data_IF_844639495622
#
_entry.id   IF_844639495622
#
_cell.length_a   1.000
_cell.length_b   1.000
_cell.length_c   1.000
_cell.angle_alpha   90.00
_cell.angle_beta   90.00
_cell.angle_gamma   90.00
#
_symmetry.space_group_name_H-M   'P 1'
#
loop_
_entity.id
_entity.type
_entity.pdbx_description
1 polymer ?
#
# COMPACT_ATOMS: atom_id res chain seq x y z
N UNK A 1 13.09 9.69 -16.36
CA UNK A 1 12.50 8.62 -15.95
C UNK A 1 12.05 8.12 -14.34
N UNK A 2 11.18 6.97 -14.62
CA UNK A 2 10.57 6.85 -13.32
C UNK A 2 11.65 6.00 -12.19
N UNK A 3 11.82 6.34 -11.20
CA UNK A 3 12.21 5.60 -10.21
C UNK A 3 10.95 4.47 -10.17
N UNK A 4 11.72 3.21 -9.65
CA UNK A 4 10.86 2.08 -9.25
C UNK A 4 11.22 1.56 -7.69
N UNK A 5 10.45 0.98 -7.14
CA UNK A 5 10.62 0.06 -5.98
C UNK A 5 11.47 -0.86 -6.07
N UNK A 6 12.59 -0.61 -5.65
CA UNK A 6 13.32 -2.37 -4.62
C UNK A 6 13.02 -3.45 -3.84
N UNK A 7 13.70 -4.23 -3.58
CA UNK A 7 13.17 -5.38 -2.69
C UNK A 7 11.75 -5.79 -2.33
N UNK A 8 11.67 -6.02 -0.94
CA UNK A 8 10.09 -5.94 -0.58
C UNK A 8 9.39 -5.28 -0.44
N UNK A 9 9.73 -3.81 -1.61
CA UNK A 9 8.20 -3.02 -1.87
C UNK A 9 8.15 -3.76 -2.96
N UNK A 10 8.45 -3.85 -3.73
CA UNK A 10 8.45 -4.00 -5.08
C UNK A 10 7.84 -5.33 -5.50
N UNK A 11 8.30 -6.23 -4.54
CA UNK A 11 7.80 -7.71 -4.09
C UNK A 11 6.24 -7.60 -4.05
N UNK A 12 6.10 -6.49 -3.11
CA UNK A 12 4.58 -6.55 -2.35
C UNK A 12 3.84 -5.41 -3.33
N UNK A 13 4.48 -4.14 -4.14
CA UNK A 13 3.36 -4.22 -5.22
C UNK A 13 2.87 -5.08 -6.01
N UNK A 14 4.10 -5.74 -6.71
CA UNK A 14 3.85 -6.90 -7.40
C UNK A 14 2.76 -8.00 -6.96
N UNK A 15 2.81 -8.24 -5.69
CA UNK A 15 1.92 -9.39 -5.25
C UNK A 15 0.12 -9.20 -5.42
N UNK A 16 0.19 -7.44 -5.25
CA UNK A 16 -1.11 -6.54 -4.80
C UNK A 16 -1.59 -6.45 -6.47
N UNK A 17 -0.75 -6.78 -7.14
CA UNK A 17 -1.28 -6.20 -8.78
C UNK A 17 -1.43 -7.80 -9.14
N UNK A 18 -0.91 -8.95 -8.61
CA UNK A 18 -1.30 -10.20 -9.18
C UNK A 18 -2.68 -10.73 -8.56
N UNK A 19 -3.02 -10.23 -7.37
CA UNK A 19 -4.08 -10.37 -6.18
C UNK A 19 -4.06 -11.98 -5.75
N UNK A 20 -2.34 -11.65 -5.10
CA UNK A 20 -2.13 -12.74 -4.67
C UNK A 20 -2.22 -12.66 -3.41
N UNK A 21 -3.07 -12.92 -2.09
CA UNK A 21 -3.26 -12.43 -0.88
C UNK A 21 -2.16 -13.75 -0.20
N UNK A 22 -1.56 -14.39 0.23
CA UNK A 22 -0.65 -15.06 0.66
C UNK A 22 0.62 -14.44 0.33
N UNK A 23 0.82 -14.09 -0.87
CA UNK A 23 2.63 -13.17 -1.62
C UNK A 23 2.19 -12.03 -0.57
N UNK A 24 1.08 -11.54 -0.42
CA UNK A 24 1.32 -9.93 0.06
C UNK A 24 1.23 -10.07 1.45
N UNK A 25 0.55 -10.98 1.95
CA UNK A 25 0.68 -11.16 3.54
C UNK A 25 2.50 -11.31 3.94
N UNK A 26 3.12 -12.08 2.99
CA UNK A 26 4.23 -12.99 3.26
C UNK A 26 5.39 -11.48 2.97
N UNK A 27 5.14 -10.32 2.42
CA UNK A 27 5.78 -9.29 2.90
C UNK A 27 6.02 -8.51 3.95
N UNK A 28 5.28 -8.77 4.58
CA UNK A 28 4.69 -8.01 6.16
C UNK A 28 5.48 -8.94 7.71
N UNK A 29 6.47 -8.03 8.12
CA UNK A 29 6.77 -9.24 9.53
C UNK A 29 5.96 -9.60 10.15
N UNK A 30 5.67 -10.46 11.13
CA UNK A 30 4.88 -10.94 11.78
C UNK A 30 4.19 -9.37 13.36
N UNK A 31 4.84 -8.68 13.20
CA UNK A 31 4.49 -7.73 14.33
C UNK A 31 4.15 -6.52 13.22
N UNK A 32 3.83 -6.50 12.15
CA UNK A 32 3.69 -5.51 11.46
C UNK A 32 2.54 -4.97 11.64
N UNK A 33 2.32 -3.35 11.76
CA UNK A 33 1.40 -1.94 11.63
C UNK A 33 1.51 -1.82 10.14
N UNK A 34 0.08 -1.35 9.91
CA UNK A 34 -0.49 -0.90 8.73
C UNK A 34 -1.38 0.23 9.22
N UNK A 35 -1.65 1.58 8.49
CA UNK A 35 -2.28 2.71 9.10
C UNK A 35 -2.69 2.83 7.31
N UNK A 36 -4.13 2.54 7.46
CA UNK A 36 -4.56 2.37 6.39
C UNK A 36 -6.32 3.81 6.27
N UNK A 37 -5.59 5.02 5.88
CA UNK A 37 -5.75 6.06 6.03
C UNK A 37 -6.75 6.26 7.41
N UNK A 38 -6.09 5.94 8.47
CA UNK A 38 -6.55 6.19 9.75
C UNK A 38 -7.03 4.92 10.48
N UNK A 39 -7.22 4.32 9.47
CA UNK A 39 -7.49 2.52 10.40
C UNK A 39 -6.44 1.66 11.05
N UNK A 40 -6.47 1.39 11.91
CA UNK A 40 -4.96 0.79 12.38
C UNK A 40 -5.60 -0.84 11.97
N UNK A 41 -4.17 -1.22 11.59
CA UNK A 41 -4.26 -3.06 11.55
C UNK A 41 -3.27 -3.51 11.78
N UNK A 42 -3.10 -4.33 12.61
CA UNK A 42 -2.08 -4.83 13.77
C UNK A 42 -1.74 -6.44 13.15
N UNK A 43 -0.23 -6.53 13.23
CA UNK A 43 -0.16 -8.39 13.48
C UNK A 43 -0.98 -8.96 11.90
N UNK A 44 -0.20 -10.03 11.91
CA UNK A 44 -0.26 -11.12 10.68
C UNK A 44 -2.16 -11.62 10.66
N UNK A 45 -2.43 -11.69 11.26
CA UNK A 45 -4.34 -12.44 11.01
C UNK A 45 -4.45 -10.48 10.53
N UNK A 46 -5.17 -9.81 11.05
CA UNK A 46 -5.34 -8.39 10.84
C UNK A 46 -4.76 -8.17 9.51
N UNK A 47 -3.83 -8.09 9.42
CA UNK A 47 -3.54 -7.98 8.02
C UNK A 47 -3.89 -8.70 6.63
N UNK A 48 -3.96 -9.81 6.84
CA UNK A 48 -4.55 -11.06 6.22
C UNK A 48 -5.88 -10.77 5.75
N UNK A 49 -6.71 -10.06 6.83
CA UNK A 49 -8.32 -9.66 6.68
C UNK A 49 -8.32 -8.94 5.89
N UNK A 50 -7.52 -7.74 6.06
CA UNK A 50 -7.30 -6.26 5.17
C UNK A 50 -7.17 -6.63 3.79
N UNK A 51 -6.19 -7.68 3.60
CA UNK A 51 -5.31 -7.64 2.44
C UNK A 51 -6.78 -8.40 1.52
N UNK A 52 -7.00 -9.76 2.15
CA UNK A 52 -7.76 -10.61 1.71
C UNK A 52 -9.56 -9.92 1.31
N UNK A 53 -9.76 -9.04 1.79
CA UNK A 53 -11.57 -8.29 1.86
C UNK A 53 -11.23 -7.21 1.01
N UNK A 54 -10.10 -6.53 1.30
CA UNK A 54 -10.10 -5.01 0.34
C UNK A 54 -9.26 -4.65 -0.33
N UNK A 55 -7.90 -5.11 -0.16
CA UNK A 55 -7.11 -5.40 -1.34
C UNK A 55 -7.70 -6.36 -2.69
N UNK A 56 -7.59 -7.63 -1.96
CA UNK A 56 -7.61 -8.81 -3.44
C UNK A 56 -8.95 -8.83 -3.46
N UNK A 57 -10.17 -8.85 -2.36
CA UNK A 57 -11.43 -8.65 -2.57
C UNK A 57 -11.84 -7.25 -3.60
N UNK A 58 -11.38 -6.69 -3.47
CA UNK A 58 -11.28 -5.24 -4.30
C UNK A 58 -10.55 -5.32 -5.71
N UNK A 59 -9.98 -6.22 -5.80
CA UNK A 59 -8.89 -6.17 -6.92
C UNK A 59 -8.50 -5.01 -6.78
N UNK A 60 -7.49 -4.22 -6.37
CA UNK A 60 -6.89 -3.36 -5.92
C UNK A 60 -5.60 -3.14 -6.86
N UNK A 61 -5.30 -2.35 -7.75
CA UNK A 61 -4.54 -2.30 -8.63
C UNK A 61 -3.79 -0.87 -8.43
N UNK A 62 -1.73 -1.13 -8.38
CA UNK A 62 -0.94 -0.21 -7.32
C UNK A 62 -0.42 0.63 -9.18
N UNK A 63 -0.53 1.46 -9.71
CA UNK A 63 0.21 2.13 -10.46
C UNK A 63 1.42 3.63 -10.04
N UNK A 64 2.85 2.71 -10.23
CA UNK A 64 3.48 3.60 -8.97
C UNK A 64 3.47 4.87 -10.07
N UNK A 65 4.24 6.14 -9.67
CA UNK A 65 4.37 7.41 -10.28
C UNK A 65 5.31 7.82 -9.60
N UNK A 66 5.77 7.78 -8.59
CA UNK A 66 6.84 8.40 -8.00
C UNK A 66 7.59 7.50 -6.52
N UNK A 67 8.76 7.56 -6.51
CA UNK A 67 9.42 6.82 -4.88
C UNK A 67 10.67 7.40 -4.90
N UNK A 68 10.16 7.70 -3.55
CA UNK A 68 11.18 8.82 -2.34
C UNK A 68 11.70 8.28 -1.16
N UNK A 69 12.87 8.07 -1.39
CA UNK A 69 13.75 7.84 -0.08
C UNK A 69 13.61 8.81 1.06
N UNK A 70 13.67 8.65 2.08
CA UNK A 70 13.10 9.37 3.24
C UNK A 70 13.87 8.77 4.43
N UNK A 71 15.35 8.96 4.43
CA UNK A 71 16.26 8.80 5.45
C UNK A 71 15.66 6.98 5.70
N UNK A 72 16.04 6.20 4.84
CA UNK A 72 16.06 4.66 4.56
C UNK A 72 13.66 4.66 4.90
N UNK A 73 12.98 5.49 4.93
CA UNK A 73 11.67 5.01 4.82
C UNK A 73 11.51 5.40 3.26
N UNK A 74 11.02 4.47 2.55
CA UNK A 74 10.45 4.51 0.56
C UNK A 74 9.36 5.08 1.00
N UNK A 75 9.06 5.96 0.46
CA UNK A 75 7.83 6.45 -0.02
C UNK A 75 7.11 6.25 -1.22
N UNK A 76 6.09 5.51 -1.37
CA UNK A 76 5.46 5.36 -2.67
C UNK A 76 4.45 5.95 -3.01
N UNK A 77 4.45 7.03 -4.03
CA UNK A 77 3.12 7.96 -4.53
C UNK A 77 2.46 7.04 -5.46
N UNK A 78 1.27 6.77 -5.82
CA UNK A 78 0.88 6.01 -6.41
C UNK A 78 -0.62 6.00 -7.02
N UNK A 79 -0.80 5.70 -8.43
CA UNK A 79 -2.39 5.31 -8.77
C UNK A 79 -2.99 4.28 -8.61
N UNK A 80 -3.93 4.56 -7.45
CA UNK A 80 -4.92 3.19 -7.40
C UNK A 80 -6.26 3.08 -8.08
N UNK A 81 -6.24 1.57 -8.59
CA UNK A 81 -7.82 1.55 -9.11
C UNK A 81 -8.37 0.26 -8.44
N UNK A 82 -9.49 0.13 -8.72
CA UNK A 82 -10.46 -1.90 -8.08
C UNK A 82 -11.69 -1.08 -8.19
N UNK A 83 -12.41 -1.87 -7.90
CA UNK A 83 -14.25 -2.37 -7.44
C UNK A 83 -14.34 -1.76 -6.22
N UNK A 84 -13.92 -1.06 -5.48
CA UNK A 84 -14.20 -0.03 -4.08
C UNK A 84 -15.31 1.21 -4.63
N UNK A 85 -16.35 0.98 -3.39
CA UNK A 85 -17.10 2.25 -3.99
C UNK A 85 -16.24 3.21 -4.17
N UNK A 86 -16.84 3.92 -4.84
CA UNK A 86 -15.84 5.11 -5.34
C UNK A 86 -17.07 6.45 -5.12
N UNK A 87 -18.05 6.32 -4.58
CA UNK A 87 -19.16 7.39 -4.66
C UNK A 87 -18.64 8.63 -3.78
N UNK A 88 -17.88 8.36 -3.09
CA UNK A 88 -17.35 9.44 -2.49
C UNK A 88 -15.75 10.11 -2.49
N UNK A 89 -15.92 9.65 -3.35
CA UNK A 89 -14.20 10.11 -4.15
C UNK A 89 -14.51 11.20 -5.13
N UNK A 90 -13.56 12.08 -5.60
CA UNK A 90 -13.52 12.99 -6.37
C UNK A 90 -13.04 12.32 -7.83
N UNK A 91 -13.53 12.65 -8.82
CA UNK A 91 -13.24 12.16 -10.25
C UNK A 91 -11.87 11.76 -10.24
N UNK A 92 -11.55 11.31 -11.55
CA UNK A 92 -9.92 10.81 -11.93
C UNK A 92 -9.33 10.02 -10.91
N UNK A 93 -8.26 10.01 -11.22
CA UNK A 93 -7.35 9.09 -10.59
C UNK A 93 -7.06 9.42 -8.72
N UNK A 94 -7.11 8.06 -8.17
CA UNK A 94 -7.16 8.09 -7.05
C UNK A 94 -5.72 7.89 -6.88
N UNK A 95 -4.66 8.60 -6.43
CA UNK A 95 -3.35 9.12 -5.88
C UNK A 95 -3.43 8.52 -4.39
N UNK A 96 -2.58 7.71 -3.53
CA UNK A 96 -2.13 7.88 -2.66
C UNK A 96 -0.54 7.77 -2.51
N UNK A 97 -0.39 8.46 -1.13
CA UNK A 97 1.13 8.02 -0.69
C UNK A 97 1.18 7.02 0.19
N UNK A 98 2.26 5.74 0.16
CA UNK A 98 2.35 4.65 0.91
C UNK A 98 3.98 4.90 1.52
N UNK A 99 4.11 4.88 3.16
CA UNK A 99 5.14 5.07 3.44
C UNK A 99 5.69 3.81 4.49
N UNK A 100 6.64 3.37 3.70
CA UNK A 100 7.24 1.70 3.93
C UNK A 100 8.29 1.84 4.80
N UNK A 101 8.13 1.27 5.87
CA UNK A 101 9.32 1.35 7.03
C UNK A 101 9.79 -0.40 7.06
N UNK A 102 11.40 -0.85 6.35
CA UNK A 102 11.04 -2.10 6.19
C UNK A 102 12.43 -2.42 7.32
N UNK A 103 12.27 -3.50 7.76
CA UNK A 103 13.58 -4.09 8.70
C UNK A 103 13.53 -5.71 8.33
N UNK A 104 14.97 -6.59 8.38
CA UNK A 104 15.59 -7.34 7.80
C UNK A 104 14.26 -7.34 6.67
N UNK A 105 14.23 -7.43 5.61
CA UNK A 105 13.55 -7.64 4.69
C UNK A 105 12.33 -7.76 4.50
N UNK A 106 11.46 -7.13 6.08
CA UNK A 106 10.38 -7.37 5.69
C UNK A 106 9.15 -5.84 5.91
N UNK A 107 8.16 -5.80 5.35
CA UNK A 107 8.17 -4.23 5.93
C UNK A 107 7.62 -4.17 7.28
N UNK A 108 7.69 -3.49 8.20
CA UNK A 108 7.18 -3.42 9.79
C UNK A 108 6.44 -2.72 10.02
N UNK A 109 6.16 -1.48 8.83
CA UNK A 109 5.09 -0.65 9.13
C UNK A 109 5.32 0.13 7.59
N UNK A 110 3.42 0.48 7.33
CA UNK A 110 2.41 0.93 6.40
C UNK A 110 2.05 2.01 5.99
N UNK A 111 2.00 3.01 5.90
CA UNK A 111 1.15 4.08 6.37
C UNK A 111 0.42 4.59 5.14
N UNK A 112 -0.93 4.67 4.43
CA UNK A 112 -1.68 4.48 3.49
C UNK A 112 -2.12 6.19 3.47
N UNK A 113 -1.54 6.87 2.76
CA UNK A 113 -2.33 8.44 2.85
C UNK A 113 -3.17 8.90 1.52
N UNK A 114 -4.04 9.27 1.91
CA UNK A 114 -5.41 9.95 0.50
C UNK A 114 -4.36 10.99 0.40
N UNK A 115 -4.02 11.32 -1.18
CA UNK A 115 -3.22 12.41 -1.37
C UNK A 115 -4.95 13.46 -2.02
N UNK A 116 -4.96 14.20 -1.58
CA UNK A 116 -6.29 15.45 -1.77
C UNK A 116 -5.68 16.52 -2.16
N UNK A 117 -5.82 17.36 -2.54
CA UNK A 117 -5.57 18.50 -3.00
C UNK A 117 -6.12 19.59 -1.67
N UNK A 118 -5.21 20.11 -1.16
CA UNK A 118 -5.48 20.79 0.04
C UNK A 118 -6.57 21.67 -0.08
N UNK A 119 -7.01 22.00 1.43
CA UNK A 119 -8.57 22.80 1.15
C UNK A 119 -8.83 23.72 2.56
N UNK A 120 -7.83 23.64 3.21
CA UNK A 120 -7.18 24.67 3.80
C UNK A 120 -7.08 26.06 3.62
#
# INVERSE_FOLDING_TARGET
MKTLPTGVIAEHIKAVNAFDTEAIVATFAPDAYVNDNRREIKGTDAIRRWVKHEMVGDRVTIDVREVVDHYGDIIVRAAYDGNYDKSRLPPGELVMSSYFSVRDGRIVSLAIIYNQSSQY
#
